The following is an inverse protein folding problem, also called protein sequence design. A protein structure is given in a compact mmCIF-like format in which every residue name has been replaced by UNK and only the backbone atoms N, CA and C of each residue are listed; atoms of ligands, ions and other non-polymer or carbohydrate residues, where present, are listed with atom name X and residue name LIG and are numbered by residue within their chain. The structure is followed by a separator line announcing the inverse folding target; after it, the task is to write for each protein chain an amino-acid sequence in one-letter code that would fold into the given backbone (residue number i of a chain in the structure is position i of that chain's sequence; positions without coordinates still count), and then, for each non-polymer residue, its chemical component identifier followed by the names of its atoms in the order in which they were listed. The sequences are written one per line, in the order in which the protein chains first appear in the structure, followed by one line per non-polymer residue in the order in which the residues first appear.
data_IF_069240192860
#
_entry.id   IF_069240192860
#
_cell.length_a   1.000
_cell.length_b   1.000
_cell.length_c   1.000
_cell.angle_alpha   90.00
_cell.angle_beta   90.00
_cell.angle_gamma   90.00
#
_symmetry.space_group_name_H-M   'P 1'
#
loop_
_entity.id
_entity.type
_entity.pdbx_description
1 polymer ?
#
# COMPACT_ATOMS: atom_id res chain seq x y z
N UNK A 1 -31.24 -20.76 38.12
CA UNK A 1 -32.10 -21.82 37.57
C UNK A 1 -33.51 -21.45 37.21
N UNK A 2 -33.26 -21.23 35.65
CA UNK A 2 -34.65 -21.57 34.87
C UNK A 2 -34.01 -21.58 33.94
N UNK A 3 -34.28 -23.00 33.05
CA UNK A 3 -34.23 -23.61 32.03
C UNK A 3 -35.33 -23.32 30.92
N UNK A 4 -35.28 -22.87 29.67
CA UNK A 4 -36.10 -23.68 28.28
C UNK A 4 -35.63 -23.48 27.55
N UNK A 5 -36.37 -24.27 26.62
CA UNK A 5 -35.88 -25.43 25.92
C UNK A 5 -35.73 -24.66 24.56
N UNK A 6 -35.22 -26.05 23.82
CA UNK A 6 -34.74 -25.83 21.93
C UNK A 6 -35.76 -27.05 21.77
N UNK A 7 -36.52 -25.88 20.19
CA UNK A 7 -37.26 -26.17 19.28
C UNK A 7 -36.92 -25.43 18.05
N UNK A 8 -36.53 -25.90 17.15
CA UNK A 8 -36.68 -25.66 15.46
C UNK A 8 -38.01 -25.97 15.32
N UNK A 9 -38.55 -24.79 14.39
CA UNK A 9 -39.25 -24.79 13.29
C UNK A 9 -39.13 -24.16 12.18
N UNK A 10 -39.02 -24.73 10.84
CA UNK A 10 -38.95 -23.86 9.62
C UNK A 10 -40.49 -22.54 9.41
N UNK A 11 -39.97 -21.88 9.35
CA UNK A 11 -41.54 -20.77 8.72
C UNK A 11 -40.70 -20.23 6.79
N UNK A 12 -41.06 -20.68 5.86
CA UNK A 12 -41.23 -20.12 4.80
C UNK A 12 -41.80 -18.58 4.64
N UNK A 13 -41.71 -17.63 4.49
CA UNK A 13 -42.19 -16.38 4.45
C UNK A 13 -41.78 -15.44 3.33
N UNK A 14 -42.24 -16.23 1.93
CA UNK A 14 -42.76 -15.28 0.71
C UNK A 14 -43.35 -13.90 1.40
N UNK A 15 -43.15 -12.89 0.75
CA UNK A 15 -44.04 -11.57 1.16
C UNK A 15 -43.15 -9.95 0.97
N UNK A 16 -43.42 -10.05 -0.49
CA UNK A 16 -44.39 -8.58 -1.26
C UNK A 16 -43.28 -7.47 -1.34
N UNK A 17 -42.69 -7.79 -2.64
CA UNK A 17 -42.13 -6.26 -3.18
C UNK A 17 -43.81 -5.47 -3.42
N UNK A 18 -43.86 -3.93 -2.97
CA UNK A 18 -44.81 -3.37 -3.11
C UNK A 18 -44.70 -2.37 -4.47
N UNK A 19 -44.97 -3.07 -5.71
CA UNK A 19 -44.84 -1.80 -6.95
C UNK A 19 -45.56 -0.77 -6.98
N UNK A 20 -45.25 0.49 -6.44
CA UNK A 20 -45.74 1.84 -7.04
C UNK A 20 -45.62 2.50 -8.32
N UNK A 21 -46.73 1.90 -8.96
CA UNK A 21 -47.31 2.78 -10.62
C UNK A 21 -47.54 4.31 -10.25
N UNK A 22 -46.93 4.71 -11.22
CA UNK A 22 -47.32 6.37 -11.53
C UNK A 22 -47.06 6.01 -13.35
N UNK A 23 -48.38 5.71 -14.04
CA UNK A 23 -48.52 5.82 -15.05
C UNK A 23 -48.44 7.66 -15.75
N UNK A 24 -47.83 7.59 -16.78
CA UNK A 24 -47.98 9.10 -17.06
C UNK A 24 -48.16 8.56 -19.01
N UNK A 25 -49.21 8.36 -19.73
CA UNK A 25 -49.60 8.58 -20.89
C UNK A 25 -48.12 9.25 -21.86
N UNK A 26 -47.88 8.35 -22.35
CA UNK A 26 -47.64 8.69 -24.15
C UNK A 26 -47.86 10.15 -24.80
N UNK A 27 -47.24 10.46 -25.65
CA UNK A 27 -46.71 10.72 -27.09
C UNK A 27 -45.40 11.01 -27.64
N UNK A 28 -45.18 10.89 -28.94
CA UNK A 28 -44.06 11.49 -30.11
C UNK A 28 -42.90 11.10 -29.85
N UNK A 29 -42.68 10.22 -30.97
CA UNK A 29 -41.41 10.43 -32.34
C UNK A 29 -40.38 10.05 -31.97
N UNK A 30 -39.99 9.25 -32.64
CA UNK A 30 -38.46 8.44 -32.85
C UNK A 30 -37.51 9.52 -33.59
N UNK A 31 -36.65 9.21 -33.05
CA UNK A 31 -34.92 9.91 -33.49
C UNK A 31 -34.01 9.24 -32.47
N UNK A 32 -33.51 8.27 -33.75
CA UNK A 32 -32.09 7.68 -33.54
C UNK A 32 -31.17 8.33 -33.40
N UNK A 33 -30.84 8.72 -32.19
CA UNK A 33 -29.40 9.66 -31.60
C UNK A 33 -28.54 8.71 -31.39
N UNK A 34 -27.33 8.61 -31.99
CA UNK A 34 -26.17 7.86 -31.87
C UNK A 34 -25.33 8.06 -30.91
N UNK A 35 -25.45 7.08 -30.10
CA UNK A 35 -24.63 7.39 -28.66
C UNK A 35 -23.37 7.28 -29.03
N UNK A 36 -22.95 8.30 -28.92
CA UNK A 36 -21.11 9.07 -28.82
C UNK A 36 -20.60 8.50 -27.58
N UNK A 37 -19.98 7.71 -27.25
CA UNK A 37 -18.83 6.93 -26.56
C UNK A 37 -18.68 8.05 -25.71
N UNK A 38 -19.44 8.57 -24.11
CA UNK A 38 -18.91 9.19 -23.24
C UNK A 38 -17.18 9.26 -23.19
N UNK A 39 -16.22 9.30 -23.95
CA UNK A 39 -15.02 9.81 -23.47
C UNK A 39 -14.62 9.52 -22.09
N UNK A 40 -14.49 8.79 -21.20
CA UNK A 40 -13.65 8.99 -19.69
C UNK A 40 -12.59 10.34 -19.74
N UNK A 41 -12.14 10.97 -19.18
CA UNK A 41 -11.15 11.42 -18.75
C UNK A 41 -9.75 11.31 -18.83
N UNK A 42 -8.54 11.32 -20.16
CA UNK A 42 -7.85 10.54 -19.93
C UNK A 42 -6.63 11.50 -18.81
N UNK A 43 -6.07 10.59 -17.88
CA UNK A 43 -5.50 10.79 -16.77
C UNK A 43 -4.42 12.05 -16.95
N UNK A 44 -4.29 13.52 -16.36
CA UNK A 44 -3.36 14.11 -16.64
C UNK A 44 -2.32 13.49 -16.25
N UNK A 45 -1.02 12.61 -16.64
CA UNK A 45 0.29 12.12 -16.34
C UNK A 45 0.67 13.28 -15.34
N UNK A 46 1.37 13.64 -14.08
CA UNK A 46 2.06 14.68 -13.93
C UNK A 46 3.82 14.35 -14.65
N UNK A 47 4.43 15.91 -15.31
CA UNK A 47 5.43 15.10 -16.58
C UNK A 47 6.38 14.43 -15.41
N UNK A 48 6.94 13.29 -15.62
CA UNK A 48 8.40 13.41 -14.99
C UNK A 48 9.19 14.01 -14.98
N UNK A 49 10.16 14.18 -14.07
CA UNK A 49 11.14 15.27 -14.34
C UNK A 49 12.32 13.76 -15.03
N UNK A 50 12.61 14.58 -15.56
CA UNK A 50 13.90 14.14 -16.80
C UNK A 50 14.64 13.58 -16.12
N UNK A 51 15.03 12.33 -15.94
CA UNK A 51 16.50 11.96 -15.27
C UNK A 51 17.34 12.48 -15.67
N UNK A 52 18.09 13.18 -14.82
CA UNK A 52 19.12 13.85 -14.83
C UNK A 52 20.19 13.57 -13.77
N UNK A 53 21.08 12.73 -14.78
CA UNK A 53 22.31 11.67 -14.20
C UNK A 53 23.59 12.49 -13.29
N UNK A 54 23.44 14.10 -13.79
CA UNK A 54 24.15 14.98 -13.00
C UNK A 54 23.91 15.15 -11.65
N UNK A 55 22.78 15.24 -10.82
CA UNK A 55 21.85 15.44 -10.13
C UNK A 55 23.23 14.94 -9.22
N UNK A 56 24.17 14.76 -8.56
CA UNK A 56 24.94 14.40 -7.60
C UNK A 56 24.76 16.41 -7.04
N UNK A 57 23.54 16.76 -5.82
CA UNK A 57 24.22 17.42 -4.95
C UNK A 57 24.26 16.86 -3.45
N UNK A 58 25.95 17.26 -3.37
CA UNK A 58 26.79 17.59 -2.46
C UNK A 58 26.49 17.38 -1.08
N UNK A 59 25.65 16.69 -0.87
CA UNK A 59 25.40 16.28 0.64
C UNK A 59 26.57 15.38 1.80
N UNK A 60 28.06 16.09 1.83
CA UNK A 60 28.62 15.63 2.79
C UNK A 60 29.66 17.22 3.11
N UNK A 61 28.80 18.18 3.69
CA UNK A 61 29.59 19.11 4.52
C UNK A 61 29.56 18.17 6.19
N UNK A 62 30.45 17.16 5.96
CA UNK A 62 31.31 17.46 7.33
C UNK A 62 32.45 18.11 7.38
N UNK A 63 32.34 18.98 8.28
CA UNK A 63 33.73 20.15 8.38
C UNK A 63 34.86 18.75 9.00
N UNK A 64 35.71 18.46 8.29
CA UNK A 64 37.08 18.41 9.02
C UNK A 64 37.75 19.35 8.95
N UNK A 65 38.48 20.27 9.28
CA UNK A 65 39.81 20.96 8.70
C UNK A 65 40.84 20.22 9.22
N UNK A 66 41.45 20.62 7.80
CA UNK A 66 42.35 19.88 7.38
C UNK A 66 43.18 20.14 6.40
N UNK A 67 43.78 21.59 5.91
CA UNK A 67 44.94 21.47 4.95
C UNK A 67 45.52 20.76 4.14
N UNK A 68 45.40 21.05 3.04
CA UNK A 68 46.23 20.89 1.83
C UNK A 68 46.04 21.80 -0.07
N UNK A 69 46.39 22.84 -0.01
CA UNK A 69 46.21 23.12 -1.59
C UNK A 69 46.86 22.47 -2.57
N UNK A 70 46.45 21.63 -3.64
CA UNK A 70 47.48 21.64 -4.11
C UNK A 70 46.41 21.82 -5.62
N UNK A 71 47.26 22.48 -7.20
CA UNK A 71 46.96 23.14 -8.26
C UNK A 71 47.05 22.00 -9.27
N UNK A 72 46.24 21.73 -10.21
CA UNK A 72 46.44 21.36 -12.12
C UNK A 72 46.09 20.03 -12.34
N UNK A 73 45.46 19.52 -12.53
CA UNK A 73 45.65 19.16 -13.86
C UNK A 73 44.10 18.61 -14.83
N UNK A 74 44.11 19.61 -15.77
CA UNK A 74 43.32 19.30 -16.91
C UNK A 74 43.64 18.23 -18.35
N UNK A 75 43.78 17.33 -18.03
CA UNK A 75 44.00 15.64 -18.87
C UNK A 75 43.36 14.40 -18.78
N UNK A 76 42.44 15.00 -19.49
CA UNK A 76 42.21 13.16 -20.27
C UNK A 76 41.88 11.60 -19.68
N UNK A 77 41.07 11.05 -18.56
CA UNK A 77 40.70 9.77 -18.41
C UNK A 77 39.69 9.55 -19.02
N UNK A 78 39.33 8.87 -19.78
CA UNK A 78 38.33 7.61 -20.37
C UNK A 78 37.85 6.41 -19.29
N UNK A 79 37.17 7.38 -17.84
CA UNK A 79 36.81 6.34 -16.92
C UNK A 79 36.07 5.35 -17.65
N UNK A 80 36.50 4.16 -17.99
CA UNK A 80 35.66 2.94 -17.61
C UNK A 80 34.83 2.45 -16.71
N UNK A 81 33.45 2.97 -16.05
CA UNK A 81 32.29 3.33 -15.04
C UNK A 81 32.63 1.60 -14.88
N UNK A 82 33.05 1.30 -13.70
CA UNK A 82 33.35 0.19 -12.86
C UNK A 82 31.65 0.14 -12.33
N UNK A 83 30.68 0.00 -12.85
CA UNK A 83 29.38 -0.14 -12.45
C UNK A 83 29.59 -1.04 -11.25
N UNK A 84 29.02 -0.55 -10.23
CA UNK A 84 29.27 -1.62 -8.73
C UNK A 84 28.17 -2.68 -9.30
N UNK A 85 28.15 -3.63 -9.19
CA UNK A 85 26.79 -4.60 -9.61
C UNK A 85 26.07 -4.56 -8.65
N UNK A 86 25.98 -4.45 -7.39
CA UNK A 86 24.98 -3.62 -6.46
C UNK A 86 24.05 -2.57 -6.95
N UNK A 87 24.21 -1.52 -8.19
CA UNK A 87 23.88 -0.50 -8.73
C UNK A 87 22.53 -1.22 -9.69
N UNK A 88 22.82 -2.32 -10.58
CA UNK A 88 22.03 -2.97 -11.26
C UNK A 88 20.87 -2.92 -10.80
N UNK A 89 20.49 -3.78 -9.73
CA UNK A 89 19.48 -3.72 -9.02
C UNK A 89 18.69 -2.88 -8.81
N UNK A 90 17.53 -2.82 -8.64
CA UNK A 90 16.66 -1.51 -8.51
C UNK A 90 16.29 -1.70 -6.91
N UNK A 91 16.37 -0.77 -6.18
CA UNK A 91 16.54 -0.91 -4.56
C UNK A 91 14.36 -0.73 -4.22
N UNK A 92 14.28 -1.65 -3.81
CA UNK A 92 12.78 -1.72 -2.93
C UNK A 92 12.64 -1.70 -1.35
N UNK A 93 11.53 -1.08 -0.97
CA UNK A 93 11.25 -0.53 0.30
C UNK A 93 9.90 -1.29 -0.34
N UNK A 94 9.08 -1.57 1.25
CA UNK A 94 7.59 -2.69 1.64
C UNK A 94 6.96 -2.10 3.00
N UNK A 95 6.30 -1.54 2.43
CA UNK A 95 5.59 -0.63 4.18
C UNK A 95 4.28 -1.54 3.71
N UNK A 96 3.86 -2.36 4.98
CA UNK A 96 2.74 -3.19 5.19
C UNK A 96 1.94 -2.39 6.22
N UNK A 97 0.55 -1.48 5.86
CA UNK A 97 -0.39 -1.72 6.95
C UNK A 97 -1.38 -2.88 7.43
N UNK A 98 -0.73 -3.27 8.33
CA UNK A 98 -1.33 -4.48 9.28
C UNK A 98 -2.48 -4.61 9.26
N UNK A 99 -3.27 -3.48 9.71
CA UNK A 99 -5.08 -3.50 10.08
C UNK A 99 -5.55 -3.67 8.43
N UNK A 100 -5.79 -2.58 7.46
CA UNK A 100 -5.79 -2.41 6.58
C UNK A 100 -5.47 -4.26 5.41
N UNK A 101 -4.96 -4.57 5.94
CA UNK A 101 -4.20 -6.28 5.15
C UNK A 101 -4.71 -7.10 6.31
N UNK A 102 -4.91 -7.19 7.19
CA UNK A 102 -5.95 -7.89 8.34
C UNK A 102 -7.18 -8.20 7.61
N UNK A 103 -8.01 -7.07 7.33
CA UNK A 103 -9.51 -6.95 6.56
C UNK A 103 -9.46 -7.57 5.36
N UNK A 104 -8.40 -7.06 4.41
CA UNK A 104 -8.49 -7.76 3.20
C UNK A 104 -7.68 -8.87 3.30
N UNK A 105 -6.78 -9.76 4.02
CA UNK A 105 -7.20 -11.20 4.35
C UNK A 105 -8.35 -11.74 5.10
N UNK A 106 -9.29 -11.18 5.66
CA UNK A 106 -10.57 -11.78 6.30
C UNK A 106 -11.50 -11.97 4.96
N UNK A 107 -11.70 -10.53 4.11
CA UNK A 107 -12.37 -10.96 2.74
C UNK A 107 -11.77 -11.86 1.80
N UNK A 108 -10.49 -12.62 1.90
CA UNK A 108 -10.35 -12.95 0.46
C UNK A 108 -9.91 -14.70 1.28
N UNK A 109 -10.29 -14.53 2.25
CA UNK A 109 -10.40 -16.17 3.40
C UNK A 109 -9.10 -16.61 3.44
N UNK A 110 -7.66 -15.85 3.46
CA UNK A 110 -6.65 -16.54 3.39
C UNK A 110 -5.85 -15.59 3.56
N UNK A 111 -4.76 -16.08 4.99
CA UNK A 111 -3.37 -15.36 5.05
C UNK A 111 -2.38 -15.39 4.36
N UNK A 112 -1.29 -14.03 4.22
CA UNK A 112 -0.29 -14.38 3.65
C UNK A 112 1.21 -14.77 4.93
N UNK A 113 2.31 -15.70 4.39
CA UNK A 113 3.12 -15.62 4.91
C UNK A 113 4.10 -14.16 4.71
N UNK A 114 4.55 -13.78 6.05
CA UNK A 114 5.51 -12.68 5.61
C UNK A 114 7.04 -12.34 5.22
N UNK A 115 7.49 -13.85 5.49
CA UNK A 115 8.77 -14.16 4.51
C UNK A 115 8.05 -14.32 2.86
N UNK A 116 7.43 -15.25 2.61
CA UNK A 116 7.17 -14.96 1.35
C UNK A 116 6.92 -13.98 0.51
N UNK A 117 6.74 -12.54 1.41
CA UNK A 117 5.81 -11.67 0.77
C UNK A 117 7.55 -10.47 0.45
N UNK A 118 8.05 -11.03 1.34
CA UNK A 118 9.84 -10.51 1.40
C UNK A 118 10.26 -11.13 0.07
N UNK A 119 10.23 -12.19 -0.02
CA UNK A 119 11.31 -13.41 -0.68
C UNK A 119 10.66 -13.28 -2.42
N UNK A 120 8.78 -13.23 -2.79
CA UNK A 120 7.98 -12.39 -3.60
C UNK A 120 8.87 -11.06 -4.31
N UNK A 121 8.82 -10.20 -3.40
CA UNK A 121 9.30 -9.04 -4.02
C UNK A 121 10.97 -8.78 -4.16
N UNK A 122 11.56 -9.71 -3.51
CA UNK A 122 12.98 -8.85 -3.54
C UNK A 122 13.71 -10.51 -4.61
N UNK A 123 13.52 -11.63 -4.00
CA UNK A 123 14.97 -12.81 -4.40
C UNK A 123 13.82 -13.15 -6.05
N UNK A 124 12.64 -12.98 -5.67
CA UNK A 124 12.10 -13.68 -7.17
C UNK A 124 11.90 -12.72 -8.43
N UNK A 125 11.79 -11.04 -7.46
CA UNK A 125 11.63 -10.20 -8.63
C UNK A 125 12.74 -10.24 -8.97
N UNK A 126 13.89 -10.09 -8.31
CA UNK A 126 15.74 -9.87 -8.93
C UNK A 126 15.69 -8.27 -8.10
N UNK A 127 15.07 -7.69 -7.15
CA UNK A 127 15.45 -5.95 -6.31
C UNK A 127 15.99 -6.76 -4.94
N UNK A 128 16.88 -5.60 -4.90
CA UNK A 128 17.41 -5.28 -3.87
C UNK A 128 16.57 -5.23 -2.64
N UNK A 129 15.92 -5.92 -1.62
CA UNK A 129 15.46 -5.30 -0.63
C UNK A 129 16.26 -4.29 0.15
N UNK A 130 15.60 -3.32 0.72
CA UNK A 130 16.25 -2.17 1.44
C UNK A 130 15.71 -2.34 3.03
N UNK A 131 14.39 -2.13 3.09
CA UNK A 131 13.67 -2.12 3.91
C UNK A 131 11.82 -2.82 4.13
N UNK A 132 11.70 -3.15 5.06
CA UNK A 132 10.16 -3.80 5.20
C UNK A 132 9.95 -3.25 6.06
N UNK A 133 8.80 -2.74 6.71
CA UNK A 133 8.41 -1.82 7.95
C UNK A 133 6.98 -2.67 7.39
N UNK A 134 6.05 -3.17 9.09
CA UNK A 134 4.84 -3.47 9.27
C UNK A 134 4.28 -2.56 10.75
N UNK A 135 3.17 -2.15 10.11
CA UNK A 135 2.65 -1.52 10.65
C UNK A 135 1.36 -2.01 11.58
N UNK A 136 1.01 -2.02 12.69
CA UNK A 136 0.00 -2.92 13.54
C UNK A 136 -0.70 -2.00 14.64
N UNK A 137 -2.21 -1.94 15.13
CA UNK A 137 -2.60 -1.86 16.32
C UNK A 137 -2.65 -2.69 17.46
N UNK A 138 -2.55 -2.28 18.58
CA UNK A 138 -2.47 -3.32 19.82
C UNK A 138 -3.64 -3.01 20.70
N UNK A 139 -4.40 -3.89 21.03
CA UNK A 139 -4.99 -3.61 22.18
C UNK A 139 -4.08 -2.98 23.32
N UNK A 140 -2.88 -3.71 24.21
CA UNK A 140 -2.02 -3.61 24.80
C UNK A 140 -0.83 -4.18 24.35
N UNK A 141 0.44 -4.07 25.50
CA UNK A 141 1.31 -4.61 25.04
C UNK A 141 1.64 -5.97 25.16
N UNK A 142 0.73 -6.95 25.80
CA UNK A 142 0.13 -8.62 25.25
C UNK A 142 0.29 -8.93 23.92
N UNK A 143 -0.32 -8.36 23.06
CA UNK A 143 -1.38 -8.15 22.31
C UNK A 143 -0.19 -9.13 20.77
N UNK A 144 -0.97 -9.91 20.60
CA UNK A 144 0.39 -10.68 19.26
C UNK A 144 1.68 -11.10 19.03
N UNK A 145 2.19 -10.77 20.64
CA UNK A 145 3.75 -10.57 20.65
C UNK A 145 4.44 -11.83 20.25
N UNK A 146 3.84 -13.24 19.78
CA UNK A 146 4.75 -14.08 18.95
C UNK A 146 4.65 -13.72 17.41
N UNK A 147 3.40 -13.12 17.21
CA UNK A 147 3.81 -12.72 15.71
C UNK A 147 4.67 -11.61 15.43
N UNK A 148 4.81 -10.40 16.49
CA UNK A 148 5.83 -9.27 15.92
C UNK A 148 7.41 -10.01 16.18
N UNK A 149 7.29 -10.67 17.18
CA UNK A 149 8.82 -11.42 17.48
C UNK A 149 9.23 -11.71 16.09
N UNK A 150 8.15 -12.64 15.39
CA UNK A 150 8.44 -13.30 14.55
C UNK A 150 8.74 -12.49 12.94
N UNK A 151 7.72 -11.56 13.02
CA UNK A 151 8.40 -10.37 11.97
C UNK A 151 9.84 -9.96 12.54
N UNK A 152 9.80 -9.23 13.81
CA UNK A 152 11.26 -8.34 13.93
C UNK A 152 12.50 -10.35 13.76
N UNK A 153 11.86 -10.96 13.66
CA UNK A 153 13.26 -12.03 13.08
C UNK A 153 12.88 -12.42 11.68
N UNK A 154 12.26 -12.25 11.08
CA UNK A 154 12.33 -11.97 9.48
C UNK A 154 13.06 -11.10 8.74
N UNK A 155 13.34 -9.57 9.96
CA UNK A 155 13.78 -8.28 9.51
C UNK A 155 13.38 -7.21 9.16
N UNK A 156 11.30 -7.29 9.46
CA UNK A 156 10.41 -6.16 9.43
C UNK A 156 11.04 -5.02 10.49
N UNK A 157 10.79 -4.05 9.94
CA UNK A 157 10.90 -2.80 11.47
C UNK A 157 9.51 -2.72 11.77
N UNK A 158 9.23 -3.19 13.22
CA UNK A 158 7.57 -3.63 13.49
C UNK A 158 7.50 -1.97 14.04
N UNK A 159 6.05 -1.29 13.90
CA UNK A 159 5.98 -0.13 14.31
C UNK A 159 5.11 -0.25 14.81
N UNK A 160 4.56 -0.09 16.27
CA UNK A 160 3.11 -0.35 16.96
C UNK A 160 2.31 0.99 17.79
N UNK A 161 1.35 0.74 17.94
CA UNK A 161 0.36 1.87 18.44
C UNK A 161 -1.06 1.34 19.14
N UNK A 162 -0.99 1.70 20.55
CA UNK A 162 -1.88 1.24 21.32
C UNK A 162 -3.33 1.52 20.78
N UNK A 163 -4.36 0.83 20.47
CA UNK A 163 -5.59 1.15 20.09
C UNK A 163 -6.37 2.39 20.73
N UNK A 164 -6.91 3.20 20.19
CA UNK A 164 -7.90 4.10 21.27
C UNK A 164 -9.18 4.14 20.70
N UNK A 165 -10.00 3.71 22.42
CA UNK A 165 -11.25 3.63 22.21
C UNK A 165 -11.69 4.48 22.29
N UNK A 166 -13.03 5.01 20.93
CA UNK A 166 -13.70 6.14 20.23
C UNK A 166 -15.26 5.66 20.62
N UNK A 167 -15.96 6.19 22.25
CA UNK A 167 -17.16 6.32 21.96
C UNK A 167 -18.21 6.77 21.14
N UNK A 168 -18.90 6.45 20.27
CA UNK A 168 -19.73 6.81 19.44
C UNK A 168 -21.30 7.29 20.61
N UNK A 169 -21.46 8.46 20.66
CA UNK A 169 -22.54 8.80 21.37
C UNK A 169 -24.48 8.94 20.21
N UNK A 170 -23.34 8.89 18.72
CA UNK A 170 -25.06 8.76 18.09
C UNK A 170 -25.27 7.04 17.66
N UNK A 171 -24.17 6.06 18.08
CA UNK A 171 -24.46 4.76 17.40
C UNK A 171 -24.69 4.10 18.78
N UNK A 172 -24.43 4.45 19.94
CA UNK A 172 -23.85 3.87 21.56
C UNK A 172 -23.06 2.93 21.63
N UNK A 173 -22.07 2.20 20.34
CA UNK A 173 -21.06 2.03 20.20
C UNK A 173 -19.59 2.15 20.28
N UNK A 174 -19.14 1.49 21.27
CA UNK A 174 -17.18 1.25 20.79
C UNK A 174 -16.62 0.81 20.15
N UNK A 175 -15.13 1.69 19.50
CA UNK A 175 -15.25 1.34 18.52
C UNK A 175 -13.55 1.43 19.19
N UNK A 176 -12.31 0.88 18.36
CA UNK A 176 -11.08 0.41 18.92
C UNK A 176 -10.53 1.21 17.61
N UNK A 177 -9.73 1.88 17.11
CA UNK A 177 -8.49 2.51 16.09
C UNK A 177 -7.40 3.08 16.91
N UNK A 178 -6.23 2.76 16.19
CA UNK A 178 -4.97 3.14 15.48
C UNK A 178 -4.95 3.07 14.27
N UNK A 179 -5.14 4.48 13.95
CA UNK A 179 -4.33 4.97 12.58
C UNK A 179 -3.02 5.48 12.95
N UNK A 180 -2.02 4.11 11.94
CA UNK A 180 -0.59 4.73 11.67
C UNK A 180 -0.34 5.11 10.65
N UNK A 181 -0.99 5.86 9.42
CA UNK A 181 -0.86 6.46 8.18
C UNK A 181 0.05 7.78 8.23
N UNK A 182 0.02 8.50 9.14
CA UNK A 182 1.39 9.64 9.66
C UNK A 182 2.36 9.11 9.58
N UNK A 183 2.34 7.36 10.52
CA UNK A 183 3.89 7.05 10.88
C UNK A 183 3.88 6.33 9.19
N UNK A 184 3.62 5.55 8.88
CA UNK A 184 3.70 4.79 7.35
C UNK A 184 4.29 6.27 6.29
N UNK A 185 3.74 7.35 6.16
CA UNK A 185 4.26 8.67 5.16
C UNK A 185 5.51 8.99 5.59
N UNK A 186 5.41 9.11 6.78
CA UNK A 186 6.70 9.74 7.55
C UNK A 186 8.02 9.07 7.48
N UNK A 187 7.92 7.23 7.52
CA UNK A 187 9.15 6.71 7.24
C UNK A 187 8.77 5.97 5.96
N UNK A 188 8.13 6.15 4.86
CA UNK A 188 8.09 6.67 3.75
C UNK A 188 9.31 7.48 3.43
N UNK A 189 8.76 9.21 3.36
CA UNK A 189 9.57 9.88 2.99
C UNK A 189 10.99 10.07 3.86
N UNK A 190 11.16 9.47 4.99
CA UNK A 190 12.34 9.62 5.60
C UNK A 190 13.72 8.13 5.01
N UNK A 191 12.68 7.59 4.55
CA UNK A 191 13.68 6.38 3.63
C UNK A 191 14.00 6.59 1.73
N UNK A 192 13.08 7.83 1.70
CA UNK A 192 13.18 7.64 0.01
C UNK A 192 14.46 8.22 -0.94
N UNK A 193 15.37 8.62 -0.53
CA UNK A 193 16.62 8.57 -1.08
C UNK A 193 17.38 7.27 -1.20
N UNK A 194 16.82 5.97 -0.27
CA UNK A 194 17.39 4.72 0.23
C UNK A 194 16.81 3.41 -0.84
N UNK A 195 15.96 4.01 -1.57
CA UNK A 195 14.80 2.98 -2.69
C UNK A 195 14.38 3.57 -3.54
N UNK A 196 14.38 2.78 -4.55
CA UNK A 196 13.86 2.96 -6.16
C UNK A 196 12.74 2.64 -6.20
N UNK A 197 12.31 2.03 -5.84
CA UNK A 197 11.00 1.65 -5.59
C UNK A 197 10.01 1.16 -3.99
N UNK A 198 8.89 1.68 -4.38
CA UNK A 198 8.21 1.00 -3.18
C UNK A 198 6.66 0.08 -2.73
N UNK A 199 6.89 -0.47 -2.35
CA UNK A 199 5.72 -1.80 -2.20
C UNK A 199 4.97 -1.20 -1.06
N UNK A 200 3.91 -0.71 -1.13
CA UNK A 200 2.29 -0.50 -0.65
C UNK A 200 1.40 -1.16 -0.51
N UNK A 201 1.36 -1.95 1.08
CA UNK A 201 0.05 -3.35 1.33
C UNK A 201 -0.52 -2.33 1.94
N UNK A 202 -1.89 -1.38 1.34
CA UNK A 202 -2.66 -0.77 1.83
C UNK A 202 -3.70 -0.84 0.65
N UNK A 203 -5.12 -0.38 0.89
CA UNK A 203 -6.41 -0.48 -0.17
C UNK A 203 -6.85 1.68 0.03
N UNK A 204 -5.75 2.41 1.40
CA UNK A 204 -6.81 3.36 2.02
C UNK A 204 -5.97 4.67 0.80
N UNK A 205 -7.33 5.17 0.80
CA UNK A 205 -6.96 6.74 0.18
C UNK A 205 -6.39 7.34 0.31
N UNK A 206 -6.33 7.58 1.62
CA UNK A 206 -5.56 8.65 2.91
C UNK A 206 -4.13 8.87 2.41
N UNK A 207 -3.39 7.55 1.58
CA UNK A 207 -2.41 7.51 0.73
C UNK A 207 -1.83 7.89 -0.61
N UNK A 208 -3.42 8.14 -1.41
CA UNK A 208 -3.05 8.96 -2.71
C UNK A 208 -1.55 10.47 -2.72
N UNK A 209 -2.22 10.80 -1.63
CA UNK A 209 -1.10 12.30 -2.08
C UNK A 209 0.56 11.80 -1.68
N UNK A 210 0.69 11.05 -0.26
CA UNK A 210 2.25 10.79 -0.44
C UNK A 210 2.44 10.23 -1.48
N UNK A 211 1.37 9.45 -2.23
CA UNK A 211 1.81 8.03 -3.75
C UNK A 211 2.24 9.22 -4.18
N UNK A 212 1.55 10.23 -4.78
CA UNK A 212 1.90 10.97 -5.90
C UNK A 212 3.30 11.96 -5.53
N UNK A 213 3.23 12.27 -4.71
CA UNK A 213 4.60 12.86 -4.02
C UNK A 213 5.75 12.09 -4.24
N UNK A 214 6.31 10.61 -3.62
CA UNK A 214 6.46 10.11 -4.19
C UNK A 214 7.10 9.40 -5.35
N UNK A 215 6.12 9.56 -6.11
CA UNK A 215 6.35 9.87 -7.81
C UNK A 215 7.31 10.74 -8.01
N UNK A 216 6.58 12.02 -7.70
CA UNK A 216 7.28 13.00 -7.96
C UNK A 216 9.02 13.12 -7.67
N UNK A 217 9.68 12.29 -7.02
CA UNK A 217 10.65 11.79 -6.28
C UNK A 217 11.88 10.71 -7.43
N UNK A 218 10.64 10.34 -8.05
CA UNK A 218 11.40 9.03 -9.08
C UNK A 218 11.23 7.57 -8.34
N UNK A 219 10.36 7.85 -7.49
CA UNK A 219 9.99 6.48 -6.64
C UNK A 219 8.74 6.02 -7.89
N UNK A 220 9.15 4.40 -7.99
CA UNK A 220 8.13 3.67 -8.65
C UNK A 220 7.57 3.07 -7.57
N UNK A 221 5.99 3.04 -7.99
CA UNK A 221 5.30 2.93 -6.77
C UNK A 221 4.40 1.48 -7.09
N UNK A 222 4.22 0.44 -6.63
CA UNK A 222 3.65 -0.68 -6.55
C UNK A 222 2.49 -0.42 -5.33
N UNK A 223 0.87 -0.78 -5.33
CA UNK A 223 0.28 -0.90 -4.30
C UNK A 223 -0.36 -2.00 -4.34
N UNK A 224 -0.16 -2.99 -3.26
CA UNK A 224 -1.09 -4.38 -3.03
C UNK A 224 -2.29 -4.31 -2.20
N UNK A 225 -3.26 -4.44 -2.66
CA UNK A 225 -4.49 -4.58 -2.25
C UNK A 225 -5.55 -5.48 -2.32
N UNK A 226 -6.87 -5.79 -1.72
CA UNK A 226 -8.18 -6.59 -2.62
C UNK A 226 -8.46 -6.15 -3.77
N UNK A 227 -9.02 -6.34 -4.53
CA UNK A 227 -10.19 -5.54 -5.71
C UNK A 227 -11.55 -5.29 -4.82
N UNK A 228 -11.69 -4.43 -4.47
CA UNK A 228 -12.91 -3.40 -4.03
C UNK A 228 -12.89 -3.07 -2.63
N UNK A 229 -11.27 -3.32 -2.07
CA UNK A 229 -10.99 -2.41 -1.15
C UNK A 229 -10.08 -1.54 -1.17
N UNK A 230 -9.38 -0.95 -2.62
CA UNK A 230 -8.82 0.00 -2.84
C UNK A 230 -9.51 0.86 -3.11
N UNK A 231 -9.25 2.07 -2.30
CA UNK A 231 -9.68 3.63 -3.22
C UNK A 231 -9.55 3.80 -4.14
N UNK A 232 -10.56 4.26 -5.17
CA UNK A 232 -10.37 4.63 -6.88
C UNK A 232 -9.27 5.57 -6.73
N UNK A 233 -9.02 6.69 -6.05
CA UNK A 233 -7.94 7.66 -6.04
C UNK A 233 -6.17 6.89 -5.89
N UNK A 234 -6.46 6.21 -5.05
CA UNK A 234 -5.15 5.49 -4.73
C UNK A 234 -4.84 4.64 -6.01
N UNK A 235 -5.77 3.73 -6.89
CA UNK A 235 -5.45 3.41 -8.25
C UNK A 235 -5.18 4.15 -8.50
N UNK A 236 -5.72 5.54 -9.18
CA UNK A 236 -5.69 6.04 -9.92
C UNK A 236 -4.03 6.23 -9.98
N UNK A 237 -3.29 7.25 -8.26
CA UNK A 237 -2.18 7.68 -8.40
C UNK A 237 -0.77 6.57 -8.31
N UNK A 238 -1.19 5.75 -8.31
CA UNK A 238 0.05 4.39 -8.61
C UNK A 238 0.06 3.63 -9.39
N UNK A 239 1.69 3.35 -9.90
CA UNK A 239 1.90 3.30 -11.28
C UNK A 239 1.90 1.18 -11.49
N UNK A 240 1.34 0.81 -10.51
CA UNK A 240 1.03 -0.52 -10.62
C UNK A 240 0.23 -0.73 -9.11
N UNK A 241 -0.79 -1.64 -9.55
CA UNK A 241 -1.72 -2.21 -8.57
C UNK A 241 -2.12 -3.84 -8.85
N UNK A 242 -1.43 -4.47 -7.64
CA UNK A 242 -1.15 -6.05 -7.70
C UNK A 242 -2.43 -6.46 -6.79
N UNK A 243 -3.38 -7.62 -7.37
CA UNK A 243 -4.36 -8.10 -6.27
C UNK A 243 -4.16 -8.72 -5.53
N UNK A 244 -3.88 -9.11 -4.49
CA UNK A 244 -3.91 -10.22 -3.48
C UNK A 244 -4.03 -11.36 -3.68
N UNK A 245 -5.06 -11.80 -5.03
CA UNK A 245 -5.47 -13.17 -4.85
C UNK A 245 -4.25 -13.48 -6.26
N UNK A 246 -4.13 -12.18 -7.24
CA UNK A 246 -3.33 -12.51 -8.41
C UNK A 246 -2.05 -13.11 -8.18
N UNK A 247 -1.33 -12.96 -6.74
CA UNK A 247 0.12 -13.54 -6.14
C UNK A 247 -0.25 -14.12 -5.14
N UNK A 248 -1.47 -15.11 -4.67
CA UNK A 248 -1.45 -16.01 -3.65
C UNK A 248 -1.09 -16.88 -3.82
N UNK A 249 -0.52 -18.13 -4.63
CA UNK A 249 -0.26 -19.08 -5.21
C UNK A 249 1.87 -18.95 -4.52
N UNK A 250 1.95 -17.75 -4.71
CA UNK A 250 3.34 -17.19 -4.25
C UNK A 250 3.57 -16.83 -2.69
N UNK A 251 2.50 -16.02 -2.16
CA UNK A 251 2.80 -15.52 -0.80
C UNK A 251 1.86 -15.73 0.18
N UNK A 252 1.03 -17.35 -0.02
CA UNK A 252 0.04 -17.54 0.95
C UNK A 252 0.36 -18.17 1.99
N UNK A 253 0.43 -17.84 2.87
CA UNK A 253 0.65 -19.31 4.81
C UNK A 253 -0.02 -20.33 4.19
N UNK A 254 1.23 -21.51 4.37
CA UNK A 254 0.22 -22.96 4.00
C UNK A 254 0.11 -23.52 5.31
N UNK A 255 -0.48 -24.04 6.19
CA UNK A 255 -0.67 -24.72 7.17
C UNK A 255 0.27 -26.39 6.86
N UNK A 256 1.45 -26.32 7.78
CA UNK A 256 2.46 -27.29 7.67
C UNK A 256 2.25 -28.26 8.97
#
# INVERSE_FOLDING_TARGET
MHNFDINNDNLNLEGKYIENHLDFEDTTDLEEENLTEKEHPKPQLIPRPEYNPNYQVNSTNIITNSTEINHNYYENHTHNSHVNPHRLRDRISIFVDGNNMFYAQQKNGWFFDPRKVIDYFSEESGFMLINAFWYTGLKDSQDQRGFRDALISLGYTVRTKILKEYYDDSSGRFSQKANLDIEIVVDMFNTVDQYDRVVLFSGDGDFERAIELLRSKNTHITVVSTDGMIARELRNATDRYIDLNEIRNCIEKKDY
#
